data_IF_701279463561
#
_entry.id   IF_701279463561
#
_cell.length_a   1.000
_cell.length_b   1.000
_cell.length_c   1.000
_cell.angle_alpha   90.00
_cell.angle_beta   90.00
_cell.angle_gamma   90.00
#
_symmetry.space_group_name_H-M   'P 1'
#
loop_
_entity.id
_entity.type
_entity.pdbx_description
1 polymer ?
#
# COMPACT_ATOMS: atom_id res chain seq x y z
N UNK A 1 4.78 22.44 5.21
CA UNK A 1 5.02 20.85 5.78
C UNK A 1 5.05 20.45 4.42
N UNK A 2 6.13 19.79 3.32
CA UNK A 2 6.47 19.24 2.57
C UNK A 2 6.04 17.23 2.73
N UNK A 3 5.20 16.77 2.00
CA UNK A 3 4.40 15.40 2.38
C UNK A 3 5.36 14.62 1.27
N UNK A 4 5.58 13.80 1.19
CA UNK A 4 6.49 12.72 0.50
C UNK A 4 5.99 11.80 0.77
N UNK A 5 5.17 11.53 -0.82
CA UNK A 5 4.28 10.17 -0.79
C UNK A 5 4.88 9.02 -1.66
N UNK A 6 5.30 7.41 -1.01
CA UNK A 6 5.54 6.69 -1.62
C UNK A 6 4.80 5.82 -1.66
N UNK A 7 4.20 5.68 -2.98
CA UNK A 7 3.25 4.03 -3.56
C UNK A 7 4.05 3.36 -3.74
N UNK A 8 3.46 2.06 -2.88
CA UNK A 8 4.15 0.81 -3.06
C UNK A 8 2.81 -0.20 -3.16
N UNK A 9 3.00 -1.08 -4.41
CA UNK A 9 1.77 -1.83 -5.07
C UNK A 9 2.40 -3.50 -5.06
N UNK A 10 1.56 -4.23 -4.88
CA UNK A 10 1.94 -5.61 -4.65
C UNK A 10 1.13 -6.74 -4.96
N UNK A 11 1.15 -7.39 -6.22
CA UNK A 11 0.44 -8.61 -6.48
C UNK A 11 0.85 -9.91 -5.94
N UNK A 12 -0.32 -10.64 -5.18
CA UNK A 12 -0.40 -11.62 -5.06
C UNK A 12 -1.21 -12.98 -5.84
N UNK A 13 -0.74 -14.27 -6.28
CA UNK A 13 -1.88 -14.96 -6.62
C UNK A 13 -1.66 -15.90 -5.97
N UNK A 14 -2.93 -16.26 -4.81
CA UNK A 14 -3.10 -17.65 -3.81
C UNK A 14 -4.26 -18.09 -4.43
N UNK A 15 -3.93 -19.21 -5.06
CA UNK A 15 -4.85 -20.55 -5.52
C UNK A 15 -5.51 -19.16 -6.88
N UNK A 16 -6.92 -19.36 -6.55
CA UNK A 16 -7.99 -18.93 -7.87
C UNK A 16 -8.01 -17.37 -7.45
N UNK A 17 -7.41 -16.92 -6.50
CA UNK A 17 -7.54 -15.28 -5.95
C UNK A 17 -6.46 -14.42 -6.30
N UNK A 18 -7.02 -13.34 -6.54
CA UNK A 18 -5.84 -12.18 -6.70
C UNK A 18 -6.08 -11.54 -5.91
N UNK A 19 -4.81 -11.47 -5.54
CA UNK A 19 -4.57 -10.41 -3.76
C UNK A 19 -4.10 -9.34 -4.80
N UNK A 20 -4.86 -7.56 -4.54
CA UNK A 20 -3.96 -6.69 -4.86
C UNK A 20 -3.73 -5.92 -4.04
N UNK A 21 -2.41 -5.53 -3.03
CA UNK A 21 -2.27 -4.66 -2.52
C UNK A 21 -1.81 -3.69 -2.59
N UNK A 22 -1.97 -2.45 -2.68
CA UNK A 22 -1.55 -0.96 -2.30
C UNK A 22 -1.32 -0.35 -0.95
N UNK A 23 -0.12 0.24 -0.40
CA UNK A 23 0.10 0.75 0.47
C UNK A 23 0.96 2.40 -0.01
N UNK A 24 1.09 2.87 0.97
CA UNK A 24 0.97 4.28 0.65
C UNK A 24 2.24 4.62 2.19
N UNK A 25 3.27 5.02 1.73
CA UNK A 25 4.19 5.71 2.74
C UNK A 25 4.18 6.90 3.06
N UNK A 26 3.56 7.87 3.78
CA UNK A 26 3.02 9.41 3.93
C UNK A 26 4.98 9.58 5.05
N UNK A 27 5.42 10.09 4.65
CA UNK A 27 6.53 10.95 5.50
C UNK A 27 6.12 12.57 5.60
N UNK A 28 6.24 12.76 7.00
CA UNK A 28 6.25 14.12 7.40
C UNK A 28 7.25 14.49 8.53
N UNK A 29 7.59 15.79 8.29
CA UNK A 29 9.02 15.86 9.58
C UNK A 29 9.19 15.14 10.51
N UNK A 30 8.19 14.89 11.43
CA UNK A 30 8.29 13.72 12.38
C UNK A 30 7.63 12.58 12.75
N UNK A 31 6.77 12.68 11.41
CA UNK A 31 6.02 10.94 11.55
C UNK A 31 5.89 10.47 10.20
N UNK A 32 6.09 9.53 10.11
CA UNK A 32 6.18 7.90 9.43
C UNK A 32 4.69 7.29 9.43
N UNK A 33 3.65 7.65 8.07
CA UNK A 33 2.45 6.66 8.21
C UNK A 33 2.29 5.95 6.64
N UNK A 34 2.04 4.42 7.78
CA UNK A 34 2.46 3.69 6.28
C UNK A 34 0.29 3.55 6.71
N UNK A 35 -0.25 3.48 5.45
CA UNK A 35 -1.18 3.28 4.91
C UNK A 35 -1.79 2.08 4.28
N UNK A 36 -1.93 0.76 4.28
CA UNK A 36 -2.38 -0.38 3.20
C UNK A 36 -3.81 -0.64 3.03
N UNK A 37 -4.24 -1.18 1.95
CA UNK A 37 -5.45 -1.45 1.39
C UNK A 37 -4.87 -2.64 0.93
N UNK A 38 -6.13 -3.60 0.81
CA UNK A 38 -5.42 -5.53 0.47
C UNK A 38 -7.12 -5.04 -0.62
N UNK A 39 -7.31 -5.52 -1.88
CA UNK A 39 -8.74 -6.36 -2.75
C UNK A 39 -7.93 -7.61 -2.92
N UNK A 40 -9.63 -8.48 -2.60
CA UNK A 40 -9.34 -10.17 -3.33
C UNK A 40 -10.73 -9.95 -4.26
N UNK A 41 -10.15 -10.36 -5.75
CA UNK A 41 -10.84 -10.92 -6.67
C UNK A 41 -10.84 -12.38 -6.63
N UNK A 42 -11.92 -12.87 -7.18
CA UNK A 42 -12.15 -14.62 -7.59
C UNK A 42 -12.68 -14.59 -8.71
#
# INVERSE_FOLDING_TARGET
MVYLLIPISYHSLVHNYTVTKHSYLIKSDNYLLLVSFAYNFH
#
